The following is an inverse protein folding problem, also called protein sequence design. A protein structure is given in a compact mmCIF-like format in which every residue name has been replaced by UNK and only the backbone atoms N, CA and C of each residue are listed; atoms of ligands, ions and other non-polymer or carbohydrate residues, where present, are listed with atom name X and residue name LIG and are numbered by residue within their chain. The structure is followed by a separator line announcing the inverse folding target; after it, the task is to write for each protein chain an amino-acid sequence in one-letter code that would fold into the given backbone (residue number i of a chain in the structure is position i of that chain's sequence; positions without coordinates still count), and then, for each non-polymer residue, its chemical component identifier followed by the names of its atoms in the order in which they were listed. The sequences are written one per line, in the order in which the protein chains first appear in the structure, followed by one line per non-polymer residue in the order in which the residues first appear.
data_IF_013294942792
#
_entry.id   IF_013294942792
#
_cell.length_a   1.000
_cell.length_b   1.000
_cell.length_c   1.000
_cell.angle_alpha   90.00
_cell.angle_beta   90.00
_cell.angle_gamma   90.00
#
_symmetry.space_group_name_H-M   'P 1'
#
loop_
_entity.id
_entity.type
_entity.pdbx_description
1 polymer ?
#
# COMPACT_ATOMS: atom_id res chain seq x y z
N UNK A 1 38.17 -38.57 13.27
CA UNK A 1 36.87 -38.47 12.84
C UNK A 1 35.96 -38.42 13.70
N UNK A 2 34.58 -37.91 12.75
CA UNK A 2 32.99 -38.41 13.19
C UNK A 2 32.16 -36.91 13.99
N UNK A 3 31.89 -35.94 13.06
CA UNK A 3 31.44 -34.84 12.98
C UNK A 3 29.67 -35.79 12.78
N UNK A 4 28.88 -35.33 14.08
CA UNK A 4 27.37 -36.25 14.11
C UNK A 4 26.18 -35.08 13.15
N UNK A 5 26.28 -36.24 12.09
CA UNK A 5 24.88 -35.93 10.92
C UNK A 5 23.81 -35.06 11.68
N UNK A 6 23.97 -33.86 10.94
CA UNK A 6 23.09 -32.70 11.27
C UNK A 6 21.55 -33.46 10.51
N UNK A 7 20.59 -34.40 10.96
CA UNK A 7 19.47 -34.75 10.28
C UNK A 7 18.62 -33.21 9.19
N UNK A 8 18.65 -33.22 7.85
CA UNK A 8 18.31 -31.76 7.74
C UNK A 8 16.56 -32.07 7.77
N UNK A 9 15.91 -32.95 8.17
CA UNK A 9 14.61 -33.83 8.15
C UNK A 9 13.35 -33.10 8.95
N UNK A 10 13.93 -32.42 9.77
CA UNK A 10 13.21 -31.38 11.13
C UNK A 10 13.09 -30.41 11.03
N UNK A 11 13.69 -29.92 9.82
CA UNK A 11 13.35 -27.71 9.50
C UNK A 11 11.83 -27.96 9.06
N UNK A 12 11.26 -29.02 8.00
CA UNK A 12 10.49 -28.84 7.51
C UNK A 12 8.62 -28.67 8.15
N UNK A 13 8.53 -28.44 9.17
CA UNK A 13 7.57 -28.44 10.06
C UNK A 13 6.93 -27.00 10.84
N UNK A 14 6.32 -26.53 10.00
CA UNK A 14 5.11 -25.45 10.00
C UNK A 14 5.54 -24.17 9.12
N UNK A 15 4.76 -24.31 7.76
CA UNK A 15 3.97 -23.19 6.99
C UNK A 15 3.38 -22.34 7.08
N UNK A 16 3.10 -21.35 8.04
CA UNK A 16 1.95 -20.43 8.64
C UNK A 16 0.83 -20.64 7.70
N UNK A 17 -0.20 -21.27 8.06
CA UNK A 17 -1.51 -21.02 6.90
C UNK A 17 -1.85 -19.47 6.93
N UNK A 18 -1.00 -18.77 6.13
CA UNK A 18 -0.98 -17.65 5.61
C UNK A 18 -2.60 -17.63 4.65
N UNK A 19 -3.49 -17.33 5.38
CA UNK A 19 -5.02 -17.07 4.03
C UNK A 19 -4.45 -15.40 3.88
N UNK A 20 -4.12 -15.66 2.43
CA UNK A 20 -4.18 -14.45 1.65
C UNK A 20 -5.45 -13.76 1.50
N UNK A 21 -6.04 -12.35 1.99
CA UNK A 21 -7.43 -12.18 1.40
C UNK A 21 -7.15 -11.70 -0.02
N UNK A 22 -7.27 -12.33 -1.00
CA UNK A 22 -7.25 -11.88 -2.17
C UNK A 22 -8.88 -10.98 -2.36
N UNK A 23 -9.06 -9.34 -2.45
CA UNK A 23 -9.80 -8.77 -2.36
C UNK A 23 -10.83 -9.18 -3.46
N UNK A 24 -12.25 -9.40 -3.30
CA UNK A 24 -13.20 -10.08 -4.29
C UNK A 24 -13.43 -9.43 -5.57
N UNK A 25 -13.54 -9.84 -6.70
CA UNK A 25 -13.65 -9.20 -8.17
C UNK A 25 -14.69 -8.16 -7.84
N UNK A 26 -15.93 -8.54 -6.83
CA UNK A 26 -16.95 -7.69 -6.58
C UNK A 26 -16.77 -6.45 -5.57
N UNK A 27 -15.78 -6.72 -4.60
CA UNK A 27 -15.28 -5.45 -4.19
C UNK A 27 -13.80 -4.49 -4.51
N UNK A 28 -13.82 -4.86 -5.95
CA UNK A 28 -13.44 -3.67 -6.39
C UNK A 28 -13.89 -2.54 -7.05
N UNK A 29 -14.09 -1.14 -6.30
CA UNK A 29 -14.31 -0.24 -6.28
C UNK A 29 -15.59 0.06 -5.65
N UNK A 30 -15.18 0.50 -4.58
CA UNK A 30 -16.12 1.34 -3.75
C UNK A 30 -15.14 2.35 -4.90
N UNK A 31 -15.83 3.23 -5.48
CA UNK A 31 -14.78 3.78 -6.72
C UNK A 31 -14.01 5.02 -5.94
N UNK A 32 -12.76 5.30 -6.21
CA UNK A 32 -12.40 6.38 -5.49
C UNK A 32 -13.25 7.58 -5.78
N UNK A 33 -13.46 8.40 -4.49
CA UNK A 33 -14.21 9.50 -4.08
C UNK A 33 -13.51 10.56 -4.65
N UNK A 34 -12.43 10.67 -5.56
CA UNK A 34 -11.49 11.48 -6.75
C UNK A 34 -12.06 10.99 -8.09
N UNK A 35 -12.60 12.07 -8.77
CA UNK A 35 -12.43 12.32 -9.88
C UNK A 35 -11.17 11.82 -11.22
N UNK A 36 -11.24 10.71 -11.83
CA UNK A 36 -10.18 10.29 -12.56
C UNK A 36 -8.78 11.14 -12.78
N UNK A 37 -9.29 12.53 -12.63
CA UNK A 37 -8.01 13.56 -13.08
C UNK A 37 -7.40 14.14 -11.74
N UNK A 38 -8.24 13.99 -10.43
CA UNK A 38 -7.84 14.11 -9.21
C UNK A 38 -7.13 13.23 -8.53
N UNK A 39 -7.54 11.66 -9.28
CA UNK A 39 -6.46 10.53 -8.98
C UNK A 39 -5.08 10.72 -9.48
N UNK A 40 -4.94 10.82 -11.13
CA UNK A 40 -3.98 11.24 -11.89
C UNK A 40 -2.97 11.80 -11.11
N UNK A 41 -3.37 13.40 -10.67
CA UNK A 41 -3.00 14.29 -9.93
C UNK A 41 -2.41 13.75 -8.43
N UNK A 42 -2.94 13.23 -7.92
CA UNK A 42 -2.49 12.58 -6.87
C UNK A 42 -1.27 11.61 -6.81
N UNK A 43 -1.55 10.71 -7.85
CA UNK A 43 -0.39 9.83 -8.63
C UNK A 43 1.05 10.20 -8.35
N UNK A 44 1.00 11.64 -9.60
CA UNK A 44 1.92 12.52 -9.63
C UNK A 44 2.13 13.07 -8.57
N UNK A 45 1.88 13.69 -7.85
CA UNK A 45 2.64 13.96 -6.32
C UNK A 45 3.30 13.12 -5.09
N UNK A 46 2.50 11.86 -5.13
CA UNK A 46 2.84 10.72 -4.37
C UNK A 46 4.58 10.10 -5.09
N UNK A 47 4.29 10.35 -6.68
CA UNK A 47 5.61 10.04 -7.06
C UNK A 47 6.63 10.73 -6.99
N UNK A 48 6.56 11.88 -6.70
CA UNK A 48 7.30 13.30 -6.31
C UNK A 48 7.94 13.09 -5.40
N UNK A 49 6.86 13.00 -4.19
CA UNK A 49 7.47 12.60 -3.02
C UNK A 49 8.20 11.62 -2.84
N UNK A 50 7.78 10.25 -3.07
CA UNK A 50 8.74 9.40 -3.48
C UNK A 50 10.00 9.43 -3.91
N UNK A 51 10.28 10.77 -5.23
CA UNK A 51 11.33 10.81 -6.23
C UNK A 51 12.39 12.05 -5.19
N UNK A 52 12.06 13.03 -4.71
CA UNK A 52 12.56 14.30 -4.18
C UNK A 52 12.37 14.48 -2.72
N UNK A 53 11.61 13.37 -2.18
CA UNK A 53 10.99 13.81 -0.72
C UNK A 53 9.68 15.13 -0.64
N UNK A 54 9.35 14.65 0.38
CA UNK A 54 7.82 15.52 1.29
C UNK A 54 7.94 17.29 1.07
N UNK A 55 9.42 17.75 1.27
CA UNK A 55 9.83 19.39 0.62
C UNK A 55 9.85 19.78 -0.21
N UNK A 56 9.65 18.58 -1.40
CA UNK A 56 9.38 18.75 -2.99
C UNK A 56 8.21 19.65 -3.31
N UNK A 57 6.90 19.64 -1.99
CA UNK A 57 5.95 19.76 -2.67
C UNK A 57 5.65 21.25 -2.82
N UNK A 58 4.85 22.44 -2.96
CA UNK A 58 4.57 23.46 -3.00
C UNK A 58 3.16 23.04 -1.80
N UNK A 59 2.93 24.66 -1.46
CA UNK A 59 2.06 24.86 -0.34
C UNK A 59 0.90 24.15 -0.81
N UNK A 60 0.39 24.77 -2.44
CA UNK A 60 -0.82 24.03 -2.94
C UNK A 60 -0.89 22.46 -3.15
N UNK A 61 0.35 21.62 -3.56
CA UNK A 61 -0.50 20.42 -3.84
C UNK A 61 -0.42 20.08 -2.27
N UNK A 62 0.62 20.23 -0.74
CA UNK A 62 0.20 20.18 0.26
C UNK A 62 -0.98 20.12 0.38
N UNK A 63 -1.93 20.81 -0.01
CA UNK A 63 -2.97 21.13 0.55
C UNK A 63 -4.36 20.60 -0.42
N UNK A 64 -4.18 20.29 -1.37
CA UNK A 64 -4.42 19.28 -2.51
C UNK A 64 -4.31 17.46 -1.89
N UNK A 65 -3.59 17.25 -1.01
CA UNK A 65 -3.45 16.05 -0.52
C UNK A 65 -3.82 15.52 0.86
N UNK A 66 -4.35 16.96 1.30
CA UNK A 66 -4.62 16.83 2.84
C UNK A 66 -6.20 16.99 2.23
N UNK A 67 -7.03 18.03 1.53
CA UNK A 67 -8.62 17.49 1.04
C UNK A 67 -8.87 16.26 0.32
N UNK A 68 -8.05 15.37 -0.60
CA UNK A 68 -8.12 14.21 -0.91
C UNK A 68 -8.11 13.89 -0.11
N UNK A 69 -7.19 13.37 0.84
CA UNK A 69 -7.22 12.50 2.45
C UNK A 69 -8.40 12.64 2.71
N UNK A 70 -9.33 13.75 3.71
CA UNK A 70 -10.57 14.37 3.79
C UNK A 70 -11.69 13.52 3.52
N UNK A 71 -11.87 13.92 1.68
CA UNK A 71 -12.69 12.67 1.25
C UNK A 71 -12.87 11.80 0.99
N UNK A 72 -11.36 11.00 1.09
CA UNK A 72 -11.30 9.56 1.15
C UNK A 72 -11.87 8.57 2.84
N UNK A 73 -11.54 9.77 3.60
CA UNK A 73 -11.65 9.51 5.40
C UNK A 73 -13.13 9.45 5.24
N UNK A 74 -13.93 10.43 5.03
CA UNK A 74 -15.17 10.77 5.35
C UNK A 74 -16.04 9.76 4.95
N UNK A 75 -15.63 8.80 3.44
CA UNK A 75 -16.12 8.02 2.78
C UNK A 75 -16.48 7.00 3.69
N UNK A 76 -15.07 6.35 4.39
CA UNK A 76 -14.72 5.19 4.93
C UNK A 76 -15.40 5.42 6.62
N UNK A 77 -15.81 6.12 7.36
CA UNK A 77 -16.68 6.47 8.57
C UNK A 77 -17.81 6.60 7.95
#
# INVERSE_FOLDING_TARGET
GQFAFFDPRRWLKRKPNLRVRHPDPGESSTGSPLSAREQARMDQLLQKIQDDGQDSLTAEEQQFLADASRKIRERRG
#
